data_IF_703372853691
#
_entry.id   IF_703372853691
#
_cell.length_a   1.000
_cell.length_b   1.000
_cell.length_c   1.000
_cell.angle_alpha   90.00
_cell.angle_beta   90.00
_cell.angle_gamma   90.00
#
_symmetry.space_group_name_H-M   'P 1'
#
loop_
_entity.id
_entity.type
_entity.pdbx_description
1 polymer ?
#
# COMPACT_ATOMS: atom_id res chain seq x y z
N UNK A 1 -22.53 16.11 19.67
CA UNK A 1 -22.35 17.07 19.15
C UNK A 1 -20.71 17.69 19.00
N UNK A 2 -20.42 17.67 18.08
CA UNK A 2 -18.49 17.91 18.59
C UNK A 2 -18.52 19.28 18.72
N UNK A 3 -17.17 19.46 19.92
CA UNK A 3 -17.12 20.48 20.67
C UNK A 3 -15.87 21.34 19.87
N UNK A 4 -15.42 22.53 20.65
CA UNK A 4 -14.52 23.06 20.16
C UNK A 4 -13.13 22.54 20.01
N UNK A 5 -12.43 21.63 20.96
CA UNK A 5 -11.45 20.88 21.27
C UNK A 5 -11.18 19.84 20.23
N UNK A 6 -12.81 19.01 20.06
CA UNK A 6 -12.67 17.96 18.25
C UNK A 6 -12.21 18.86 17.33
N UNK A 7 -12.11 19.94 17.27
CA UNK A 7 -11.99 20.83 16.05
C UNK A 7 -10.65 21.13 16.12
N UNK A 8 -10.48 21.75 17.35
CA UNK A 8 -8.82 22.04 17.51
C UNK A 8 -7.65 20.75 17.13
N UNK A 9 -8.35 19.58 17.56
CA UNK A 9 -7.37 18.43 17.52
C UNK A 9 -6.95 18.06 16.13
N UNK A 10 -8.49 18.29 15.40
CA UNK A 10 -8.67 17.88 13.70
C UNK A 10 -7.58 18.51 12.92
N UNK A 11 -8.04 20.08 12.96
CA UNK A 11 -7.00 21.05 12.98
C UNK A 11 -5.60 21.23 13.02
N UNK A 12 -4.61 20.99 14.06
CA UNK A 12 -3.49 20.40 14.51
C UNK A 12 -3.04 18.77 13.75
N UNK A 13 -3.94 17.91 13.77
CA UNK A 13 -3.40 16.65 13.10
C UNK A 13 -3.13 17.48 11.39
N UNK A 14 -4.25 18.06 10.70
CA UNK A 14 -3.71 18.07 9.38
C UNK A 14 -2.68 18.93 9.41
N UNK A 15 -2.56 19.71 10.23
CA UNK A 15 -1.04 20.78 10.05
C UNK A 15 -0.42 20.15 10.36
N UNK A 16 0.52 18.71 11.03
CA UNK A 16 1.20 18.23 11.39
C UNK A 16 1.51 17.65 10.02
N UNK A 17 0.44 16.93 9.70
CA UNK A 17 0.57 16.27 8.19
C UNK A 17 1.04 17.39 7.03
N UNK A 18 0.81 18.48 7.13
CA UNK A 18 1.38 19.39 6.03
C UNK A 18 3.09 19.88 6.37
N UNK A 19 3.19 19.90 7.39
CA UNK A 19 4.58 20.15 7.87
C UNK A 19 5.43 18.87 7.55
N UNK A 20 5.01 17.89 7.53
CA UNK A 20 5.58 15.94 7.24
C UNK A 20 5.68 16.45 5.90
N UNK A 21 5.02 16.06 5.11
CA UNK A 21 4.50 16.16 3.87
C UNK A 21 5.47 17.27 2.90
N UNK A 22 5.31 18.81 3.30
CA UNK A 22 6.73 20.17 2.89
C UNK A 22 7.90 19.18 3.73
N UNK A 23 8.30 19.54 4.39
CA UNK A 23 9.64 19.26 4.79
C UNK A 23 10.10 17.68 3.95
N UNK A 24 9.59 17.16 3.73
CA UNK A 24 9.62 15.62 3.11
C UNK A 24 9.73 15.98 1.50
N UNK A 25 8.75 16.89 0.38
CA UNK A 25 8.58 17.31 -0.94
C UNK A 25 10.08 18.08 -1.07
N UNK A 26 10.56 18.80 -0.02
CA UNK A 26 11.59 19.77 -0.73
C UNK A 26 13.11 19.01 -0.81
N UNK A 27 12.82 17.52 -0.80
CA UNK A 27 14.06 16.44 -0.48
C UNK A 27 14.58 15.47 -1.51
N UNK A 28 13.82 14.96 -2.49
CA UNK A 28 13.23 13.65 -3.33
C UNK A 28 13.76 14.40 -4.57
N UNK A 29 14.82 13.81 -5.54
CA UNK A 29 14.89 13.38 -6.73
C UNK A 29 14.21 12.28 -7.24
N UNK A 30 13.50 12.01 -8.55
CA UNK A 30 12.54 11.61 -9.27
C UNK A 30 12.46 10.00 -8.88
N UNK A 31 13.32 9.32 -8.68
CA UNK A 31 13.63 8.16 -8.44
C UNK A 31 13.63 7.59 -7.01
N UNK A 32 13.82 8.69 -5.72
CA UNK A 32 13.56 9.35 -5.08
C UNK A 32 12.40 9.40 -4.49
N UNK A 33 11.37 9.77 -5.51
CA UNK A 33 10.15 9.91 -5.07
C UNK A 33 8.96 8.77 -5.35
N UNK A 34 9.41 8.25 -6.27
CA UNK A 34 8.87 7.04 -6.85
C UNK A 34 9.52 5.71 -6.63
N UNK A 35 10.19 5.79 -5.91
CA UNK A 35 11.10 4.18 -5.59
C UNK A 35 11.54 4.15 -4.37
N UNK A 36 11.72 5.79 -3.85
CA UNK A 36 12.30 5.18 -2.34
C UNK A 36 14.15 5.04 -2.45
N UNK A 37 14.45 5.18 -3.51
CA UNK A 37 15.61 5.08 -4.19
C UNK A 37 16.01 3.62 -4.04
N UNK A 38 15.21 3.13 -4.04
CA UNK A 38 15.42 1.27 -3.88
C UNK A 38 16.10 0.76 -2.77
N UNK A 39 15.92 1.22 -1.84
CA UNK A 39 16.64 0.83 -0.70
C UNK A 39 16.09 0.25 0.54
N UNK A 40 14.62 0.26 0.06
CA UNK A 40 14.03 -0.39 0.91
C UNK A 40 13.91 -1.62 1.01
N UNK A 41 14.72 -2.11 2.20
CA UNK A 41 14.83 -3.90 2.51
C UNK A 41 13.15 -4.68 2.70
N UNK A 42 13.38 -5.50 2.44
CA UNK A 42 12.26 -6.25 2.25
C UNK A 42 10.83 -5.91 3.11
N UNK A 43 11.40 -6.17 4.68
CA UNK A 43 10.43 -6.27 5.80
C UNK A 43 9.90 -4.59 5.19
N UNK A 44 10.78 -3.12 5.18
CA UNK A 44 10.37 -1.94 5.38
C UNK A 44 9.18 -1.85 4.02
N UNK A 45 9.37 -2.63 2.57
CA UNK A 45 8.29 -2.09 1.71
C UNK A 45 7.34 -3.57 1.92
N UNK A 46 7.83 -4.39 2.74
CA UNK A 46 6.12 -5.00 3.19
C UNK A 46 5.24 -4.06 4.23
N UNK A 47 5.60 -3.89 5.06
CA UNK A 47 5.61 -3.13 5.84
C UNK A 47 4.36 -1.70 5.46
N UNK A 48 5.21 -1.10 4.83
CA UNK A 48 4.81 -0.06 3.78
C UNK A 48 3.80 -0.18 3.22
N UNK A 49 3.35 -1.34 2.21
CA UNK A 49 2.41 -1.83 1.76
C UNK A 49 0.99 -2.08 2.35
N UNK A 50 1.19 -2.92 3.54
CA UNK A 50 0.70 -3.28 4.46
C UNK A 50 0.11 -2.25 5.15
N UNK A 51 0.75 -0.54 5.82
CA UNK A 51 -0.03 0.54 6.23
C UNK A 51 -0.76 1.20 4.67
N UNK A 52 -0.39 0.87 3.40
CA UNK A 52 -1.14 1.82 2.82
C UNK A 52 -2.38 1.02 2.72
N UNK A 53 -2.33 -0.31 2.67
CA UNK A 53 -3.72 -1.00 2.62
C UNK A 53 -4.58 -1.10 3.79
N UNK A 54 -4.26 -0.66 5.09
CA UNK A 54 -4.70 -0.55 6.50
C UNK A 54 -5.00 0.46 6.18
N UNK A 55 -6.47 1.25 5.47
CA UNK A 55 -6.74 2.92 5.66
C UNK A 55 -7.78 2.99 6.53
N UNK A 56 -8.70 3.64 6.43
CA UNK A 56 -9.80 3.99 7.08
C UNK A 56 -11.02 3.12 6.56
N UNK A 57 -11.15 2.99 5.67
CA UNK A 57 -12.46 2.00 4.35
C UNK A 57 -11.87 0.63 5.08
N UNK A 58 -11.21 0.08 5.57
CA UNK A 58 -10.74 -1.34 5.69
C UNK A 58 -10.78 -1.53 6.85
N UNK A 59 -10.86 -0.65 7.79
CA UNK A 59 -10.73 -0.70 9.22
C UNK A 59 -12.44 -0.62 9.75
N UNK A 60 -13.57 0.05 8.47
CA UNK A 60 -14.80 0.17 8.69
C UNK A 60 -14.93 -0.96 8.22
N UNK A 61 -14.63 -1.27 7.11
CA UNK A 61 -15.24 -2.74 6.55
C UNK A 61 -15.40 -3.71 7.62
N UNK A 62 -14.20 -3.91 8.72
CA UNK A 62 -13.88 -5.03 9.38
C UNK A 62 -14.93 -4.31 10.45
N UNK A 63 -14.98 -3.81 10.98
CA UNK A 63 -15.65 -3.23 12.09
C UNK A 63 -17.39 -3.88 11.70
N UNK A 64 -17.94 -3.17 10.68
CA UNK A 64 -18.94 -3.61 10.18
C UNK A 64 -19.23 -5.50 10.01
N UNK A 65 -18.61 -5.84 9.40
CA UNK A 65 -18.40 -7.43 9.56
C UNK A 65 -18.77 -7.91 10.60
N UNK A 66 -17.61 -7.43 11.85
CA UNK A 66 -18.01 -7.97 13.53
C UNK A 66 -18.67 -7.73 13.27
N UNK A 67 -19.34 -6.73 13.40
CA UNK A 67 -21.28 -6.27 13.72
C UNK A 67 -22.20 -6.94 13.65
N UNK A 68 -21.99 -7.45 12.14
CA UNK A 68 -22.68 -8.30 11.23
C UNK A 68 -22.75 -9.73 11.48
N UNK A 69 -21.49 -10.09 11.50
CA UNK A 69 -21.66 -11.81 11.90
C UNK A 69 -20.53 -12.16 12.63
N UNK A 70 -21.03 -11.47 13.79
CA UNK A 70 -20.07 -11.37 14.77
C UNK A 70 -18.80 -12.20 14.65
N UNK A 71 -18.81 -13.25 16.00
CA UNK A 71 -17.37 -14.17 15.48
C UNK A 71 -16.58 -15.23 14.65
N UNK A 72 -17.96 -14.89 13.84
CA UNK A 72 -17.96 -15.25 12.31
C UNK A 72 -17.07 -14.84 11.35
N UNK A 73 -16.66 -13.41 11.64
CA UNK A 73 -16.01 -12.57 10.90
C UNK A 73 -14.81 -12.58 11.18
N UNK A 74 -14.10 -13.45 12.32
CA UNK A 74 -12.65 -14.28 12.71
C UNK A 74 -12.22 -15.26 11.20
N UNK A 75 -13.22 -16.04 10.70
CA UNK A 75 -12.52 -16.57 9.68
C UNK A 75 -12.20 -15.44 8.27
N UNK A 76 -13.21 -14.80 8.23
CA UNK A 76 -12.42 -13.78 6.86
C UNK A 76 -11.04 -13.07 7.41
N UNK A 77 -10.57 -12.67 8.59
CA UNK A 77 -9.02 -12.59 8.99
C UNK A 77 -8.22 -13.59 8.77
N UNK A 78 -8.09 -15.20 9.18
CA UNK A 78 -7.33 -15.52 9.08
C UNK A 78 -7.47 -15.94 8.19
N UNK A 79 -8.36 -16.08 6.78
CA UNK A 79 -8.11 -16.21 5.39
C UNK A 79 -7.37 -15.21 5.13
N UNK A 80 -7.57 -13.81 5.09
CA UNK A 80 -6.60 -12.39 4.84
C UNK A 80 -5.45 -13.24 5.09
N UNK A 81 -5.06 -13.27 6.38
CA UNK A 81 -3.52 -13.50 6.96
C UNK A 81 -2.89 -14.65 6.04
N UNK A 82 -3.72 -16.19 5.71
CA UNK A 82 -3.30 -17.30 5.22
C UNK A 82 -3.06 -16.70 3.59
N UNK A 83 -3.98 -16.31 2.88
CA UNK A 83 -3.51 -15.52 1.47
C UNK A 83 -2.50 -14.42 0.99
N UNK A 84 -2.65 -14.01 2.24
CA UNK A 84 -1.16 -12.57 2.14
C UNK A 84 0.02 -13.56 2.75
N UNK A 85 0.38 -14.48 3.48
CA UNK A 85 1.27 -15.69 3.72
C UNK A 85 1.59 -16.23 2.32
N UNK A 86 0.78 -16.68 1.69
CA UNK A 86 1.00 -17.44 0.23
C UNK A 86 1.57 -16.24 -0.55
N UNK A 87 0.89 -15.34 -0.76
CA UNK A 87 1.28 -14.21 -1.45
C UNK A 87 2.97 -13.88 -1.52
N UNK A 88 3.26 -13.73 -0.15
CA UNK A 88 4.48 -13.42 -0.25
C UNK A 88 5.30 -14.03 -0.65
N UNK A 89 5.39 -15.16 -0.66
CA UNK A 89 6.53 -16.12 -1.60
C UNK A 89 6.08 -15.62 -3.28
N UNK A 90 5.03 -15.36 -3.63
CA UNK A 90 5.27 -15.13 -4.72
C UNK A 90 5.76 -13.29 -5.41
N UNK A 91 5.05 -12.63 -4.25
CA UNK A 91 5.62 -11.79 -4.29
C UNK A 91 7.41 -11.54 -4.26
N UNK A 92 8.08 -12.12 -3.21
CA UNK A 92 9.38 -12.44 -3.19
C UNK A 92 9.73 -12.70 -4.64
N UNK A 93 9.15 -13.95 -5.06
CA UNK A 93 9.92 -13.82 -6.44
C UNK A 93 9.70 -13.08 -7.63
N UNK A 94 8.71 -12.44 -7.63
CA UNK A 94 8.12 -10.98 -8.45
C UNK A 94 9.29 -10.09 -8.09
N UNK A 95 9.42 -9.46 -6.92
CA UNK A 95 10.69 -8.63 -6.65
C UNK A 95 11.79 -8.99 -7.53
N UNK A 96 12.64 -9.92 -6.81
CA UNK A 96 13.53 -10.35 -7.67
C UNK A 96 13.92 -9.96 -8.64
N UNK A 97 12.64 -10.45 -10.07
CA UNK A 97 12.96 -10.58 -10.97
C UNK A 97 12.28 -8.68 -11.23
N UNK A 98 11.53 -8.12 -10.69
CA UNK A 98 11.77 -6.61 -10.96
C UNK A 98 13.28 -5.89 -10.49
N UNK A 99 13.81 -6.42 -9.50
CA UNK A 99 15.16 -5.76 -9.51
C UNK A 99 16.28 -6.18 -10.12
N UNK A 100 15.85 -7.46 -10.69
CA UNK A 100 16.73 -7.67 -11.83
C UNK A 100 16.96 -7.44 -13.63
N UNK A 101 15.75 -6.82 -13.41
CA UNK A 101 15.18 -6.32 -14.82
C UNK A 101 14.54 -4.36 -14.65
N UNK A 102 15.30 -4.07 -13.60
CA UNK A 102 14.74 -2.61 -13.72
C UNK A 102 13.60 -1.97 -13.58
N UNK A 103 12.73 -2.60 -13.58
CA UNK A 103 10.95 -2.46 -13.72
C UNK A 103 10.74 -1.60 -12.39
N UNK A 104 9.80 -0.36 -13.25
CA UNK A 104 10.01 1.10 -12.27
C UNK A 104 8.35 0.30 -12.17
N UNK A 105 7.24 -0.31 -12.25
CA UNK A 105 5.84 -0.18 -12.67
C UNK A 105 5.59 -1.94 -12.85
N UNK A 106 4.29 -2.46 -12.00
CA UNK A 106 3.67 -3.41 -12.20
C UNK A 106 3.37 -4.11 -13.33
N UNK A 107 2.51 -2.85 -14.69
CA UNK A 107 3.31 -3.25 -15.84
C UNK A 107 4.16 -3.49 -16.60
N UNK A 108 5.13 -3.37 -15.98
CA UNK A 108 6.81 -3.69 -16.76
C UNK A 108 6.82 -4.80 -16.55
N UNK A 109 6.57 -5.40 -15.19
CA UNK A 109 6.12 -6.89 -15.66
C UNK A 109 5.70 -7.57 -16.36
N UNK A 110 4.45 -7.33 -16.68
CA UNK A 110 3.28 -7.58 -17.46
C UNK A 110 3.77 -7.44 -18.58
N UNK A 111 4.65 -6.16 -19.71
CA UNK A 111 5.37 -6.21 -20.70
C UNK A 111 6.45 -7.32 -20.84
N UNK A 112 7.19 -7.40 -19.92
CA UNK A 112 8.14 -8.46 -19.87
C UNK A 112 7.65 -9.75 -20.41
N UNK A 113 6.57 -10.62 -19.99
CA UNK A 113 5.90 -11.63 -19.11
C UNK A 113 5.13 -12.28 -20.73
N UNK A 114 4.23 -11.23 -20.66
CA UNK A 114 3.34 -11.66 -22.05
C UNK A 114 3.05 -10.21 -23.56
N UNK A 115 4.07 -9.52 -23.34
CA UNK A 115 4.35 -8.75 -24.76
C UNK A 115 3.69 -7.32 -24.49
N UNK A 116 3.92 -6.50 -25.68
CA UNK A 116 3.45 -4.85 -25.71
C UNK A 116 2.04 -4.87 -25.40
N UNK A 117 0.97 -5.49 -25.65
CA UNK A 117 -0.63 -5.52 -25.84
C UNK A 117 -1.21 -6.14 -24.12
N UNK A 118 -0.22 -6.69 -23.52
CA UNK A 118 -1.08 -7.20 -21.89
C UNK A 118 -0.30 -5.96 -21.21
N UNK A 119 0.63 -4.97 -21.40
CA UNK A 119 1.30 -4.17 -20.46
C UNK A 119 0.57 -3.05 -21.04
N UNK A 120 -0.17 -2.13 -22.00
CA UNK A 120 -1.36 -1.13 -22.49
C UNK A 120 -2.37 -1.49 -21.72
N UNK A 121 -2.69 -2.44 -21.95
CA UNK A 121 -3.89 -2.86 -20.91
C UNK A 121 -3.90 -2.92 -19.25
N UNK A 122 -2.95 -3.23 -18.92
CA UNK A 122 -2.39 -3.50 -17.72
C UNK A 122 -1.79 -2.12 -17.35
N UNK A 123 -1.65 -0.95 -17.83
CA UNK A 123 -1.63 0.38 -17.38
C UNK A 123 -2.55 1.44 -17.36
N UNK A 124 -3.91 1.01 -18.51
CA UNK A 124 -4.51 1.73 -18.44
C UNK A 124 -5.89 0.90 -17.17
N UNK A 125 -5.80 0.18 -16.40
CA UNK A 125 -6.72 -0.73 -15.36
C UNK A 125 -6.14 -0.79 -14.23
N UNK A 126 -4.56 0.12 -14.00
CA UNK A 126 -4.04 0.36 -12.81
C UNK A 126 -4.13 1.68 -12.48
#
# INVERSE_FOLDING_TARGET
MLNLADYLIIAFYFLVILIVGILTGKKQDREGFLLSGRKLKSLQATTTIFSSRIGAAILLTYTALVYLYGLGALWYFIGSIFGLFVFYFFGLKVKKMADEQHFYTLPDFFFFLKGRFAGYLATLIS
#
